data_IF_342976550727
#
_entry.id   IF_342976550727
#
_cell.length_a   1.000
_cell.length_b   1.000
_cell.length_c   1.000
_cell.angle_alpha   90.00
_cell.angle_beta   90.00
_cell.angle_gamma   90.00
#
_symmetry.space_group_name_H-M   'P 1'
#
loop_
_entity.id
_entity.type
_entity.pdbx_description
1 polymer ?
#
# COMPACT_ATOMS: atom_id res chain seq x y z
N UNK A 1 23.20 4.38 12.25
CA UNK A 1 22.76 3.87 11.02
C UNK A 1 24.33 4.89 10.26
N UNK A 2 24.69 4.17 9.21
CA UNK A 2 25.84 4.27 7.98
C UNK A 2 25.40 5.80 7.16
N UNK A 3 24.26 6.76 7.60
CA UNK A 3 24.37 8.05 6.88
C UNK A 3 25.23 8.99 6.94
N UNK A 4 25.64 8.96 8.02
CA UNK A 4 26.47 10.56 7.85
C UNK A 4 27.99 10.11 6.84
N UNK A 5 28.44 8.64 7.31
CA UNK A 5 29.32 8.26 5.97
C UNK A 5 28.69 8.51 4.97
N UNK A 6 27.85 8.04 4.61
CA UNK A 6 27.08 8.32 2.82
C UNK A 6 26.97 9.55 2.90
N UNK A 7 26.59 10.44 3.30
CA UNK A 7 26.52 11.77 3.30
C UNK A 7 28.10 12.88 3.02
N UNK A 8 28.83 12.41 3.57
CA UNK A 8 30.67 12.84 3.46
C UNK A 8 30.91 12.26 2.29
N UNK A 9 30.70 11.00 1.45
CA UNK A 9 31.31 10.56 0.13
C UNK A 9 30.17 11.34 -0.71
N UNK A 10 28.92 11.84 -0.74
CA UNK A 10 28.10 12.92 -1.21
C UNK A 10 28.54 14.09 -1.36
N UNK A 11 28.73 15.17 -0.26
CA UNK A 11 29.23 15.88 -0.74
C UNK A 11 30.76 16.14 -0.54
N UNK A 12 31.88 15.39 -0.82
CA UNK A 12 33.15 15.39 -1.57
C UNK A 12 32.80 14.85 -3.21
N UNK A 13 32.08 14.29 -3.99
CA UNK A 13 30.95 14.19 -4.81
C UNK A 13 31.15 15.18 -5.46
N UNK A 14 30.44 16.51 -4.61
CA UNK A 14 29.53 17.21 -5.10
C UNK A 14 30.99 18.74 -5.26
N UNK A 15 31.38 18.78 -4.17
CA UNK A 15 32.42 19.37 -4.53
C UNK A 15 33.68 19.36 -5.53
N UNK A 16 33.79 17.70 -5.77
CA UNK A 16 35.23 17.56 -6.74
C UNK A 16 34.28 17.88 -8.20
N UNK A 17 32.89 18.27 -8.51
CA UNK A 17 32.41 18.14 -9.18
C UNK A 17 31.58 16.99 -9.99
N UNK A 18 31.68 16.16 -9.14
CA UNK A 18 31.54 14.72 -10.03
C UNK A 18 30.02 14.66 -10.51
N UNK A 19 29.10 14.94 -9.39
CA UNK A 19 27.88 15.14 -9.41
C UNK A 19 27.24 16.33 -9.21
N UNK A 20 25.89 17.28 -9.38
CA UNK A 20 25.55 18.19 -8.89
C UNK A 20 24.88 18.26 -7.57
N UNK A 21 25.04 19.46 -6.98
CA UNK A 21 24.48 19.78 -5.45
C UNK A 21 22.63 19.31 -5.91
N UNK A 22 22.11 18.50 -6.26
CA UNK A 22 21.01 18.33 -6.05
C UNK A 22 20.68 17.25 -5.60
N UNK A 23 19.35 16.48 -4.66
CA UNK A 23 19.00 15.81 -4.71
C UNK A 23 18.06 14.54 -4.94
N UNK A 24 17.58 14.77 -6.39
CA UNK A 24 17.64 13.52 -7.07
C UNK A 24 19.45 13.15 -7.74
N UNK A 25 20.54 13.96 -7.93
CA UNK A 25 21.55 13.52 -8.48
C UNK A 25 22.43 12.83 -7.34
N UNK A 26 22.49 13.34 -5.89
CA UNK A 26 22.72 12.47 -4.58
C UNK A 26 21.91 11.52 -4.86
N UNK A 27 20.83 10.71 -4.81
CA UNK A 27 20.07 9.87 -4.17
C UNK A 27 20.81 8.70 -5.53
N UNK A 28 20.33 9.26 -7.02
CA UNK A 28 21.24 8.12 -8.00
C UNK A 28 22.44 7.69 -7.50
N UNK A 29 23.28 8.44 -6.98
CA UNK A 29 25.00 7.97 -6.53
C UNK A 29 24.78 7.45 -5.07
N UNK A 30 23.87 7.06 -4.53
CA UNK A 30 24.01 6.93 -3.17
C UNK A 30 23.57 5.75 -3.16
N UNK A 31 22.65 5.13 -4.07
CA UNK A 31 21.65 4.23 -4.37
C UNK A 31 22.85 3.34 -5.07
N UNK A 32 23.57 3.54 -6.10
CA UNK A 32 25.41 3.61 -6.38
C UNK A 32 26.11 2.39 -5.65
N UNK A 33 26.47 3.92 -4.96
CA UNK A 33 26.85 3.25 -3.94
C UNK A 33 26.65 2.11 -3.01
N UNK A 34 25.71 1.96 -2.34
CA UNK A 34 24.83 1.21 -1.54
C UNK A 34 24.40 -0.05 -2.15
N UNK A 35 24.36 -0.27 -3.36
CA UNK A 35 24.09 -1.24 -4.40
C UNK A 35 25.40 -2.14 -4.29
N UNK A 36 26.71 -1.62 -4.27
CA UNK A 36 27.77 -2.41 -4.04
C UNK A 36 28.18 -3.50 -3.19
N UNK A 37 27.65 -2.82 -1.98
CA UNK A 37 27.06 -3.46 -0.73
C UNK A 37 26.11 -4.31 -0.37
N UNK A 38 25.32 -3.87 -0.74
CA UNK A 38 24.49 -5.27 -1.40
C UNK A 38 24.14 -6.76 -1.58
N UNK A 39 23.42 -7.95 -1.03
CA UNK A 39 23.42 -8.91 -1.50
C UNK A 39 22.43 -9.18 -3.03
N UNK A 40 23.19 -10.18 -3.96
CA UNK A 40 21.95 -10.30 -4.74
C UNK A 40 20.77 -10.88 -4.30
N UNK A 41 19.94 -10.72 -5.19
CA UNK A 41 18.36 -10.78 -5.03
C UNK A 41 18.36 -12.18 -4.60
N UNK A 42 19.12 -13.16 -5.01
CA UNK A 42 19.09 -14.16 -4.70
C UNK A 42 19.28 -14.82 -3.23
N UNK A 43 20.79 -14.33 -2.75
CA UNK A 43 20.61 -14.20 -1.10
C UNK A 43 19.90 -13.66 -0.39
N UNK A 44 19.41 -12.81 -1.02
CA UNK A 44 17.96 -12.00 0.12
C UNK A 44 17.06 -13.05 0.29
N UNK A 45 16.14 -13.66 -0.96
CA UNK A 45 15.14 -14.43 -1.04
C UNK A 45 15.51 -15.60 -0.15
N UNK A 46 16.71 -16.14 -0.17
CA UNK A 46 17.51 -17.33 0.67
C UNK A 46 17.31 -17.29 2.09
N UNK A 47 17.75 -15.95 2.31
CA UNK A 47 17.82 -16.01 3.71
C UNK A 47 16.57 -15.65 4.17
N UNK A 48 15.56 -14.73 3.83
CA UNK A 48 14.07 -14.55 3.81
C UNK A 48 13.47 -15.81 3.75
N UNK A 49 13.51 -16.91 2.76
CA UNK A 49 12.66 -18.03 3.14
C UNK A 49 12.70 -19.29 4.27
N UNK A 50 14.40 -19.07 4.43
CA UNK A 50 15.34 -19.73 5.67
C UNK A 50 14.57 -19.33 6.95
N UNK A 51 14.30 -17.94 6.80
CA UNK A 51 13.95 -17.24 8.33
C UNK A 51 12.24 -17.89 8.59
N UNK A 52 11.79 -17.66 7.32
CA UNK A 52 10.48 -17.58 6.92
C UNK A 52 9.90 -19.02 7.73
N UNK A 53 10.78 -19.75 7.35
CA UNK A 53 10.40 -21.35 7.88
C UNK A 53 10.31 -21.74 9.11
N UNK A 54 11.45 -20.67 10.33
CA UNK A 54 11.21 -20.87 11.54
C UNK A 54 10.10 -20.09 11.56
N UNK A 55 10.08 -18.66 11.65
CA UNK A 55 9.47 -17.71 11.88
C UNK A 55 9.01 -16.91 11.07
N UNK A 56 7.73 -16.24 10.75
CA UNK A 56 7.44 -15.51 9.67
C UNK A 56 7.70 -14.19 10.05
N UNK A 57 7.90 -14.01 11.71
CA UNK A 57 7.75 -12.33 11.96
C UNK A 57 9.58 -12.06 12.07
N UNK A 58 10.36 -13.04 11.92
CA UNK A 58 11.58 -13.08 12.02
C UNK A 58 11.95 -12.89 10.69
N UNK A 59 11.73 -13.19 9.50
CA UNK A 59 11.76 -13.08 8.26
C UNK A 59 11.54 -11.62 7.76
N UNK A 60 10.29 -11.23 8.33
CA UNK A 60 9.89 -9.98 8.00
C UNK A 60 11.00 -8.60 8.95
N UNK A 61 10.93 -9.20 9.35
CA UNK A 61 11.82 -7.97 10.77
C UNK A 61 13.65 -8.62 10.22
N UNK A 62 14.13 -9.49 9.77
CA UNK A 62 15.36 -9.69 8.55
C UNK A 62 15.13 -8.59 7.72
N UNK A 63 14.23 -8.66 6.90
CA UNK A 63 14.34 -7.76 5.81
C UNK A 63 13.85 -6.88 5.63
N UNK A 64 13.38 -6.08 6.79
CA UNK A 64 12.59 -4.74 7.16
C UNK A 64 14.08 -4.22 7.79
N UNK A 65 15.10 -4.36 8.27
CA UNK A 65 16.33 -4.14 8.76
C UNK A 65 17.52 -4.10 7.79
N UNK A 66 17.14 -5.30 6.55
CA UNK A 66 18.24 -4.92 5.51
C UNK A 66 18.02 -4.17 4.96
N UNK A 67 16.17 -3.51 4.73
CA UNK A 67 15.91 -2.26 3.36
C UNK A 67 16.16 -1.13 4.12
N UNK A 68 16.37 -0.84 5.97
CA UNK A 68 16.88 0.22 6.53
C UNK A 68 18.02 0.17 6.29
N UNK A 69 18.86 -1.01 6.24
CA UNK A 69 20.53 -0.75 6.37
C UNK A 69 20.71 -0.20 4.94
N UNK A 70 20.11 -0.71 3.93
CA UNK A 70 20.54 -0.15 2.09
C UNK A 70 19.96 1.30 1.69
N UNK A 71 20.01 1.97 3.04
CA UNK A 71 19.07 3.34 2.73
C UNK A 71 17.97 2.93 1.63
N UNK A 72 17.21 1.71 1.60
CA UNK A 72 15.97 1.92 0.62
C UNK A 72 15.05 2.62 0.96
N UNK A 73 14.52 2.20 2.45
CA UNK A 73 13.70 2.61 3.69
C UNK A 73 14.75 3.92 4.06
N UNK A 74 14.36 5.02 3.87
CA UNK A 74 15.28 6.53 4.02
C UNK A 74 14.87 7.12 5.55
N UNK A 75 15.50 5.98 6.44
CA UNK A 75 15.12 5.89 7.66
C UNK A 75 15.05 7.23 8.36
N UNK A 76 16.89 7.98 7.78
CA UNK A 76 17.12 9.29 8.34
C UNK A 76 15.67 10.27 7.68
N UNK A 77 15.22 10.14 7.34
CA UNK A 77 14.23 10.97 6.43
C UNK A 77 12.72 10.90 6.97
N UNK A 78 12.71 9.30 7.10
CA UNK A 78 11.19 9.26 7.80
C UNK A 78 11.31 9.14 9.45
N UNK A 79 12.54 9.50 10.08
CA UNK A 79 12.58 9.45 11.86
C UNK A 79 12.26 11.21 11.98
N UNK A 80 12.23 11.74 11.12
CA UNK A 80 11.89 13.47 10.95
C UNK A 80 10.44 13.94 11.06
N UNK A 81 9.38 12.64 10.58
CA UNK A 81 7.99 12.73 10.47
C UNK A 81 7.65 13.22 11.58
N UNK A 82 6.22 14.16 11.12
CA UNK A 82 5.77 14.30 12.90
C UNK A 82 4.53 13.70 12.62
N UNK A 83 4.55 13.30 13.97
CA UNK A 83 3.89 12.09 14.32
C UNK A 83 2.85 12.50 15.69
N UNK A 84 1.36 12.40 15.66
CA UNK A 84 0.75 12.18 16.95
C UNK A 84 -0.59 12.01 16.52
N UNK A 85 -1.37 11.77 17.73
CA UNK A 85 -2.40 10.75 18.04
C UNK A 85 -3.20 12.34 18.46
N UNK A 86 -4.53 11.99 17.82
CA UNK A 86 -5.66 13.00 18.18
C UNK A 86 -6.99 12.45 18.34
N UNK A 87 -7.47 11.87 20.07
CA UNK A 87 -8.91 11.14 20.64
C UNK A 87 -9.85 12.04 19.66
N UNK A 88 -10.87 10.92 19.11
CA UNK A 88 -11.92 11.30 18.53
C UNK A 88 -13.28 10.62 18.87
N UNK A 89 -14.37 10.51 18.74
CA UNK A 89 -15.65 9.78 18.95
C UNK A 89 -15.23 8.60 18.52
N UNK A 90 -14.47 8.14 17.61
CA UNK A 90 -14.26 6.95 16.68
C UNK A 90 -13.09 6.54 17.22
N UNK A 91 -12.37 6.77 18.32
CA UNK A 91 -11.08 6.13 18.60
C UNK A 91 -10.27 7.71 18.49
N UNK A 92 -8.58 6.79 18.61
CA UNK A 92 -7.46 7.49 18.55
C UNK A 92 -7.40 7.81 16.94
N UNK A 93 -7.29 9.09 16.31
CA UNK A 93 -6.41 9.25 14.71
C UNK A 93 -5.03 9.37 14.85
N UNK A 94 -4.70 8.90 14.65
CA UNK A 94 -3.19 8.67 13.96
C UNK A 94 -3.00 9.90 13.11
N UNK A 95 -2.43 10.79 13.14
CA UNK A 95 -1.88 11.77 12.09
C UNK A 95 -0.45 12.18 12.22
N UNK A 96 0.12 11.93 10.41
CA UNK A 96 1.33 12.07 10.05
C UNK A 96 2.00 12.80 8.89
N UNK A 97 2.56 13.78 9.25
CA UNK A 97 3.17 14.65 8.40
C UNK A 97 4.24 13.70 7.77
N UNK A 98 4.23 13.44 6.69
CA UNK A 98 5.50 12.82 6.03
C UNK A 98 6.73 13.72 5.09
N UNK A 99 7.44 13.72 5.90
CA UNK A 99 8.85 14.78 5.57
C UNK A 99 9.78 14.02 4.57
N UNK A 100 9.67 12.70 4.61
CA UNK A 100 10.70 12.17 3.69
C UNK A 100 10.55 12.31 2.31
N UNK A 101 9.28 12.04 1.39
CA UNK A 101 9.10 12.08 0.33
C UNK A 101 9.87 13.42 -0.28
N UNK A 102 10.44 13.48 -1.17
CA UNK A 102 11.36 14.59 -1.75
C UNK A 102 10.21 15.33 -3.06
N UNK A 103 9.63 16.84 -2.58
CA UNK A 103 9.26 17.86 -3.46
C UNK A 103 10.50 17.62 -4.67
N UNK A 104 9.32 17.61 -5.97
CA UNK A 104 9.98 17.43 -7.08
C UNK A 104 10.54 19.37 -7.41
N UNK A 105 11.30 19.72 -7.85
CA UNK A 105 11.43 21.28 -8.25
C UNK A 105 10.84 21.41 -9.81
N UNK A 106 10.16 22.53 -10.07
CA UNK A 106 9.39 22.36 -11.34
C UNK A 106 10.62 22.69 -12.55
N UNK A 107 11.88 23.03 -12.20
CA UNK A 107 13.26 23.32 -13.15
C UNK A 107 12.93 21.18 -13.58
N UNK A 108 13.18 20.97 -12.81
CA UNK A 108 13.62 19.22 -13.00
C UNK A 108 12.32 19.02 -13.63
N UNK A 109 10.93 18.92 -13.08
CA UNK A 109 9.93 18.62 -13.90
C UNK A 109 9.90 18.98 -15.06
N UNK A 110 10.23 20.44 -15.62
CA UNK A 110 10.71 20.76 -16.96
C UNK A 110 11.41 19.70 -18.06
N UNK A 111 12.73 20.00 -16.90
CA UNK A 111 13.85 19.15 -17.78
C UNK A 111 13.05 17.79 -18.15
N UNK A 112 12.88 17.15 -17.38
CA UNK A 112 11.89 15.53 -16.90
C UNK A 112 10.90 15.43 -18.45
N UNK A 113 10.16 16.68 -18.98
CA UNK A 113 9.24 16.32 -20.28
C UNK A 113 10.28 16.32 -21.38
N UNK A 114 11.49 17.21 -21.35
CA UNK A 114 11.89 17.31 -22.51
C UNK A 114 12.97 15.63 -22.93
N UNK A 115 13.32 14.92 -21.95
CA UNK A 115 14.01 13.73 -21.64
C UNK A 115 12.96 12.76 -22.53
N UNK A 116 13.06 11.54 -23.68
CA UNK A 116 12.68 10.93 -24.30
C UNK A 116 12.34 9.98 -23.06
N UNK A 117 11.20 9.42 -23.26
CA UNK A 117 10.38 8.80 -22.01
C UNK A 117 10.76 7.45 -22.51
N UNK A 118 11.25 6.79 -21.65
CA UNK A 118 11.87 5.19 -21.45
C UNK A 118 10.76 4.75 -21.18
N UNK A 119 10.08 3.21 -21.52
CA UNK A 119 9.32 2.18 -21.38
C UNK A 119 9.13 1.22 -20.31
N UNK A 120 10.68 1.27 -19.89
CA UNK A 120 11.11 0.48 -18.60
C UNK A 120 12.06 1.16 -17.46
N UNK A 121 11.49 0.60 -16.50
CA UNK A 121 10.37 0.22 -16.33
C UNK A 121 9.01 0.41 -16.54
N UNK A 122 8.06 -0.29 -16.64
CA UNK A 122 6.69 0.35 -17.14
C UNK A 122 6.02 1.37 -16.33
N UNK A 123 6.05 0.89 -14.76
CA UNK A 123 5.61 1.85 -13.58
C UNK A 123 6.64 1.76 -12.32
N UNK A 124 5.70 2.52 -11.73
CA UNK A 124 7.35 3.04 -10.57
C UNK A 124 6.74 1.58 -9.25
N UNK A 125 5.74 0.14 -9.93
CA UNK A 125 4.97 -0.99 -9.03
C UNK A 125 5.97 -2.00 -9.90
N UNK A 126 6.35 -2.39 -11.05
CA UNK A 126 6.88 -3.12 -11.77
C UNK A 126 8.20 -3.56 -11.50
N UNK A 127 7.82 -5.25 -11.20
CA UNK A 127 9.39 -5.96 -10.47
C UNK A 127 10.80 -5.62 -10.89
N UNK A 128 10.63 -5.28 -12.49
CA UNK A 128 11.90 -4.79 -13.06
C UNK A 128 12.26 -3.25 -12.40
N UNK A 129 11.97 -2.74 -11.18
CA UNK A 129 12.68 -1.80 -10.61
C UNK A 129 13.82 -2.70 -9.86
N UNK A 130 13.67 -3.57 -9.27
CA UNK A 130 14.65 -4.31 -8.80
C UNK A 130 15.95 -4.30 -9.43
N UNK A 131 16.88 -3.49 -8.79
CA UNK A 131 18.10 -3.16 -9.62
C UNK A 131 18.27 -2.25 -10.33
N UNK A 132 16.90 -1.37 -10.50
CA UNK A 132 16.93 -0.43 -11.79
C UNK A 132 17.79 0.89 -11.48
N UNK A 133 18.90 1.36 -12.35
CA UNK A 133 19.75 2.34 -12.10
C UNK A 133 19.14 3.51 -11.80
N UNK A 134 17.91 3.55 -12.37
CA UNK A 134 16.99 5.31 -12.57
C UNK A 134 17.67 6.20 -13.38
N UNK A 135 16.84 7.20 -13.50
CA UNK A 135 17.00 8.26 -14.00
C UNK A 135 16.36 9.80 -13.63
N UNK A 136 16.59 10.82 -14.53
CA UNK A 136 15.91 12.20 -13.77
C UNK A 136 13.94 11.90 -13.74
N UNK A 137 13.56 10.89 -14.20
CA UNK A 137 12.27 10.49 -14.83
C UNK A 137 12.07 9.40 -13.86
N UNK A 138 12.81 8.35 -13.36
CA UNK A 138 12.13 7.62 -13.06
C UNK A 138 13.13 6.76 -11.83
N UNK A 139 12.95 7.07 -10.19
CA UNK A 139 14.04 6.74 -9.26
C UNK A 139 15.00 5.83 -9.05
N UNK A 140 15.80 5.89 -8.77
CA UNK A 140 17.30 4.47 -8.01
C UNK A 140 16.53 3.84 -7.95
N UNK A 141 16.93 2.54 -7.95
CA UNK A 141 15.88 1.32 -7.17
C UNK A 141 17.09 -0.13 -6.98
N UNK A 142 18.46 0.35 -7.61
CA UNK A 142 19.68 -0.61 -7.39
C UNK A 142 19.64 -1.38 -6.25
N UNK A 143 19.79 -0.82 -5.17
CA UNK A 143 20.07 -0.84 -3.53
C UNK A 143 17.93 -1.42 -3.25
N UNK A 144 17.16 -1.78 -4.08
CA UNK A 144 16.02 -2.43 -3.80
C UNK A 144 16.21 -3.42 -3.97
N UNK A 145 15.75 -4.74 -3.29
CA UNK A 145 15.27 -6.01 -3.53
C UNK A 145 13.49 -6.50 -2.95
N UNK A 146 13.29 -7.23 -3.99
CA UNK A 146 12.18 -7.53 -3.26
C UNK A 146 12.18 -9.10 -2.95
N UNK A 147 10.63 -9.56 -2.46
CA UNK A 147 10.52 -11.07 -1.63
C UNK A 147 9.22 -11.30 -2.82
N UNK A 148 9.50 -12.61 -3.63
CA UNK A 148 9.00 -13.25 -4.11
C UNK A 148 7.37 -13.87 -3.08
N UNK A 149 6.18 -13.63 -3.67
CA UNK A 149 5.22 -14.46 -2.91
C UNK A 149 4.28 -15.28 -3.34
N UNK A 150 3.97 -16.38 -2.84
CA UNK A 150 2.93 -16.82 -4.21
C UNK A 150 1.60 -17.37 -3.23
N UNK A 151 0.42 -16.86 -3.78
CA UNK A 151 -1.10 -16.93 -3.06
C UNK A 151 -2.30 -16.66 -4.04
N UNK A 152 -2.80 -17.53 -3.73
CA UNK A 152 -4.32 -17.35 -4.54
C UNK A 152 -3.64 -17.91 -5.97
N UNK A 153 -2.81 -18.27 -6.72
CA UNK A 153 -2.41 -19.11 -7.69
C UNK A 153 -1.97 -18.21 -8.26
N UNK A 154 -1.42 -17.22 -7.66
CA UNK A 154 -0.74 -15.72 -8.70
C UNK A 154 0.42 -15.44 -8.30
N UNK A 155 1.70 -14.90 -8.81
CA UNK A 155 2.58 -14.43 -8.39
C UNK A 155 2.70 -13.03 -7.63
N UNK A 156 3.55 -12.71 -6.78
CA UNK A 156 3.54 -11.56 -6.06
C UNK A 156 4.85 -11.22 -5.67
N UNK A 157 4.92 -9.93 -5.37
CA UNK A 157 6.24 -9.21 -4.43
C UNK A 157 5.61 -8.56 -3.63
N UNK A 158 6.28 -9.02 -1.96
CA UNK A 158 6.68 -8.29 -1.34
C UNK A 158 7.82 -6.80 -0.96
N UNK A 159 7.52 -5.42 -1.13
CA UNK A 159 8.31 -5.16 -0.68
C UNK A 159 7.81 -3.54 0.24
N UNK A 160 9.08 -2.96 1.13
CA UNK A 160 8.55 -2.41 1.99
C UNK A 160 8.40 -0.66 1.27
N UNK A 161 7.80 -0.62 1.81
CA UNK A 161 7.81 1.46 1.57
C UNK A 161 8.54 1.93 1.33
N UNK A 162 9.37 2.91 0.53
CA UNK A 162 10.94 3.87 1.01
C UNK A 162 10.37 4.59 1.72
N UNK A 163 8.99 5.14 1.80
CA UNK A 163 8.56 6.28 2.35
C UNK A 163 7.46 6.04 3.75
N UNK A 164 7.52 5.57 4.47
CA UNK A 164 7.09 4.48 5.29
C UNK A 164 5.92 5.70 6.32
N UNK A 165 5.04 5.39 6.72
CA UNK A 165 4.17 6.52 7.53
C UNK A 165 3.90 5.28 8.94
N UNK A 166 3.71 3.99 8.85
CA UNK A 166 3.63 3.44 10.56
C UNK A 166 4.94 1.94 9.71
N UNK A 167 5.04 1.48 11.18
CA UNK A 167 5.64 -0.49 11.09
C UNK A 167 5.59 -1.19 10.01
N UNK A 168 6.62 -1.52 9.68
CA UNK A 168 7.20 -2.47 8.69
C UNK A 168 5.56 -2.04 7.25
N UNK A 169 5.79 -0.65 6.83
CA UNK A 169 4.24 -0.44 6.22
C UNK A 169 5.10 -0.78 4.76
N UNK A 170 4.38 -1.94 3.87
CA UNK A 170 4.95 -2.67 2.85
C UNK A 170 3.79 -2.63 1.57
N UNK A 171 4.21 -2.72 0.69
CA UNK A 171 2.87 -2.48 -0.93
C UNK A 171 3.65 -4.11 -1.22
N UNK A 172 1.93 -4.95 -1.56
CA UNK A 172 1.91 -6.06 -2.38
C UNK A 172 1.86 -5.86 -3.95
N UNK A 173 2.83 -6.31 -4.28
CA UNK A 173 2.97 -5.87 -6.29
C UNK A 173 2.86 -6.98 -6.96
N UNK A 174 1.36 -6.69 -7.62
CA UNK A 174 1.29 -7.93 -8.73
C UNK A 174 2.70 -8.25 -9.63
N UNK A 175 2.57 -9.44 -9.85
CA UNK A 175 3.89 -10.17 -10.92
C UNK A 175 3.47 -9.40 -12.31
N UNK A 176 2.06 -9.51 -12.38
CA UNK A 176 1.59 -8.72 -13.85
C UNK A 176 1.65 -7.23 -14.00
N UNK A 177 1.50 -6.46 -14.93
CA UNK A 177 1.55 -4.94 -14.78
C UNK A 177 0.11 -5.00 -15.93
N UNK A 178 -1.00 -5.42 -14.78
CA UNK A 178 -2.40 -5.03 -15.17
C UNK A 178 -3.28 -4.26 -14.31
N UNK A 179 -3.93 -3.22 -14.48
CA UNK A 179 -4.61 -2.23 -14.16
C UNK A 179 -6.01 -3.08 -12.68
N UNK A 180 -5.49 -2.50 -11.93
CA UNK A 180 -5.95 -2.38 -10.26
C UNK A 180 -7.41 -2.74 -10.74
N UNK A 181 -8.18 -3.52 -10.25
CA UNK A 181 -9.77 -4.02 -9.98
C UNK A 181 -10.35 -4.43 -8.46
N UNK A 182 -11.68 -4.11 -8.33
CA UNK A 182 -11.98 -4.72 -7.03
C UNK A 182 -13.09 -5.97 -8.07
N UNK A 183 -12.50 -7.35 -6.87
CA UNK A 183 -13.54 -8.16 -7.61
C UNK A 183 -13.19 -9.62 -7.00
N UNK A 184 -13.88 -10.51 -6.68
CA UNK A 184 -13.78 -11.58 -5.99
C UNK A 184 -12.13 -11.69 -5.72
N UNK A 185 -11.28 -11.93 -7.16
CA UNK A 185 -9.99 -12.22 -6.53
C UNK A 185 -9.20 -11.51 -5.72
N UNK A 186 -9.69 -10.26 -5.85
CA UNK A 186 -9.41 -9.06 -4.41
C UNK A 186 -9.53 -9.75 -3.22
N UNK A 187 -10.41 -10.79 -3.19
CA UNK A 187 -10.58 -10.97 -1.32
C UNK A 187 -9.59 -12.48 -1.48
N UNK A 188 -9.81 -13.43 -2.26
CA UNK A 188 -8.82 -14.19 -2.33
C UNK A 188 -7.32 -13.71 -2.40
N UNK A 189 -7.16 -12.62 -3.37
CA UNK A 189 -5.55 -12.08 -2.74
C UNK A 189 -4.91 -11.54 -1.47
N UNK A 190 -6.00 -10.93 -0.99
CA UNK A 190 -5.81 -10.32 0.37
C UNK A 190 -5.67 -10.94 1.65
N UNK A 191 -6.53 -12.57 1.77
CA UNK A 191 -6.90 -13.36 2.83
C UNK A 191 -5.68 -14.63 2.41
N UNK A 192 -5.36 -14.59 1.73
CA UNK A 192 -4.49 -15.12 0.59
C UNK A 192 -3.04 -14.71 1.45
N UNK A 193 -2.85 -13.48 1.25
CA UNK A 193 -1.43 -12.94 1.81
C UNK A 193 -1.59 -12.76 3.21
N UNK A 194 -2.78 -12.57 3.98
CA UNK A 194 -2.70 -12.33 5.67
C UNK A 194 -2.53 -14.02 5.82
N UNK A 195 -2.89 -15.18 5.14
CA UNK A 195 -2.69 -16.70 5.65
C UNK A 195 -0.93 -16.53 5.63
N UNK A 196 0.01 -15.89 4.86
CA UNK A 196 1.30 -16.04 4.46
C UNK A 196 2.08 -14.99 5.59
N UNK A 197 1.19 -14.02 5.96
CA UNK A 197 1.87 -13.17 6.88
C UNK A 197 0.59 -12.69 7.81
N UNK A 198 0.68 -13.23 8.85
CA UNK A 198 -1.03 -13.11 10.08
C UNK A 198 -0.40 -12.01 10.62
N UNK A 199 0.28 -11.37 11.24
CA UNK A 199 0.93 -10.86 11.81
C UNK A 199 0.79 -9.31 10.94
N UNK A 200 0.57 -9.27 9.72
CA UNK A 200 0.24 -8.09 9.07
C UNK A 200 -0.91 -8.06 8.06
N UNK A 201 -1.33 -6.85 7.94
CA UNK A 201 -2.92 -6.95 7.41
C UNK A 201 -2.65 -6.60 5.84
N UNK A 202 -3.71 -6.74 4.99
CA UNK A 202 -3.40 -6.22 3.58
C UNK A 202 -4.76 -5.49 2.99
N UNK A 203 -4.77 -4.73 2.43
CA UNK A 203 -5.79 -3.43 1.98
C UNK A 203 -5.53 -3.30 0.70
N UNK A 204 -6.70 -3.35 0.09
CA UNK A 204 -6.88 -2.77 -1.30
C UNK A 204 -7.35 -1.42 -1.67
N UNK A 205 -6.97 -0.15 -2.30
CA UNK A 205 -7.49 1.01 -2.77
C UNK A 205 -8.87 0.72 -3.45
N UNK A 206 -9.61 1.54 -3.67
CA UNK A 206 -10.61 1.37 -4.76
C UNK A 206 -10.49 1.38 -6.01
N UNK A 207 -11.24 0.80 -7.02
CA UNK A 207 -10.74 0.84 -8.33
C UNK A 207 -11.44 2.29 -8.91
N UNK A 208 -12.42 2.81 -8.97
CA UNK A 208 -12.63 3.93 -9.31
C UNK A 208 -11.47 5.32 -9.09
N UNK A 209 -11.77 6.02 -10.20
CA UNK A 209 -11.08 7.39 -10.12
C UNK A 209 -11.72 8.32 -8.98
N UNK A 210 -10.94 8.74 -8.78
CA UNK A 210 -11.72 10.12 -7.13
C UNK A 210 -11.38 9.42 -5.86
N UNK A 211 -11.53 8.26 -5.51
CA UNK A 211 -11.73 7.54 -4.06
C UNK A 211 -10.08 6.63 -4.14
N UNK A 212 -9.05 7.76 -4.14
CA UNK A 212 -8.15 7.45 -3.65
C UNK A 212 -6.52 8.27 -4.27
N UNK A 213 -5.11 7.70 -3.97
CA UNK A 213 -3.65 8.14 -4.06
C UNK A 213 -3.76 6.90 -5.23
N UNK A 214 -4.10 5.94 -5.95
CA UNK A 214 -3.31 4.71 -6.05
C UNK A 214 -2.82 4.78 -7.69
N UNK A 215 -2.03 4.56 -8.00
CA UNK A 215 -1.73 3.97 -8.74
C UNK A 215 -2.09 2.86 -9.64
N UNK A 216 -3.39 3.22 -10.55
CA UNK A 216 -4.65 2.56 -10.88
C UNK A 216 -3.86 1.24 -11.92
N UNK A 217 -2.92 1.96 -12.85
CA UNK A 217 -2.31 1.38 -13.66
C UNK A 217 -1.82 -0.13 -13.76
N UNK A 218 -1.34 -0.67 -12.28
CA UNK A 218 -1.01 -1.54 -11.55
C UNK A 218 -1.27 -2.07 -10.85
N UNK A 219 -2.03 -3.25 -10.53
CA UNK A 219 -2.54 -3.73 -8.94
C UNK A 219 -1.64 -4.03 -8.52
N UNK A 220 -1.88 -3.82 -7.06
CA UNK A 220 -0.96 -3.65 -6.02
C UNK A 220 -2.18 -3.37 -4.41
N UNK A 221 -1.35 -3.43 -3.91
CA UNK A 221 -2.11 -3.74 -2.10
C UNK A 221 -1.31 -2.79 -1.25
N UNK A 222 -1.40 -2.61 -0.19
CA UNK A 222 -0.79 -1.84 0.88
C UNK A 222 -1.09 -3.08 2.14
N UNK A 223 -0.40 -2.93 2.57
CA UNK A 223 -0.30 -4.01 3.79
C UNK A 223 1.12 -3.24 5.27
N UNK A 224 0.98 -3.97 6.25
CA UNK A 224 2.31 -3.95 6.85
C UNK A 224 1.80 -4.44 8.37
N UNK A 225 2.79 -4.53 8.93
CA UNK A 225 2.34 -5.06 10.64
C UNK A 225 2.13 -3.68 12.09
N UNK A 226 0.91 -3.09 11.64
CA UNK A 226 0.37 -2.06 12.10
C UNK A 226 -1.66 -2.12 12.91
N UNK A 227 -1.48 -1.76 13.83
CA UNK A 227 -3.04 -1.81 14.21
C UNK A 227 -3.44 -0.54 14.32
N UNK A 228 -4.72 -0.10 13.14
CA UNK A 228 -4.95 0.69 13.00
C UNK A 228 -6.13 0.90 13.20
N UNK A 229 -7.16 2.01 13.92
CA UNK A 229 -8.04 2.87 14.84
C UNK A 229 -9.42 2.07 14.18
N UNK A 230 -9.41 1.80 12.66
CA UNK A 230 -10.36 0.84 12.64
C UNK A 230 -10.59 -0.16 13.04
N UNK A 231 -9.23 -1.00 12.87
CA UNK A 231 -9.58 -2.82 13.51
C UNK A 231 -9.48 -2.47 14.47
N UNK A 232 -9.86 -1.89 15.75
CA UNK A 232 -9.86 -1.76 17.02
C UNK A 232 -11.47 -0.94 17.19
N UNK A 233 -11.56 -0.65 16.30
CA UNK A 233 -13.35 0.05 16.51
C UNK A 233 -14.49 -0.88 16.85
N UNK A 234 -15.48 -0.27 17.65
CA UNK A 234 -16.13 -1.18 18.28
C UNK A 234 -17.33 -1.52 17.17
N UNK A 235 -17.92 -2.66 17.66
CA UNK A 235 -19.15 -3.44 16.88
C UNK A 235 -20.24 -2.44 17.25
N UNK A 236 -20.46 -1.70 16.26
CA UNK A 236 -22.23 -0.77 16.33
C UNK A 236 -23.31 -1.87 16.15
N UNK A 237 -23.55 -2.51 15.23
CA UNK A 237 -24.57 -3.50 15.01
C UNK A 237 -23.98 -5.07 14.53
N UNK A 238 -24.68 -5.76 14.51
CA UNK A 238 -24.72 -7.55 14.62
C UNK A 238 -25.85 -7.35 13.28
N UNK A 239 -25.39 -8.20 11.87
CA UNK A 239 -26.27 -8.90 11.46
C UNK A 239 -26.19 -9.97 11.32
N UNK A 240 -27.13 -10.93 11.00
CA UNK A 240 -26.54 -12.50 10.29
C UNK A 240 -27.59 -12.05 8.55
N UNK A 241 -26.66 -13.11 7.58
CA UNK A 241 -26.93 -12.95 6.60
C UNK A 241 -27.09 -14.20 5.77
N UNK A 242 -28.55 -14.36 5.45
CA UNK A 242 -29.04 -15.92 4.88
C UNK A 242 -28.15 -16.88 4.17
N UNK A 243 -28.05 -17.69 4.33
CA UNK A 243 -26.69 -18.35 3.66
C UNK A 243 -25.20 -18.86 3.73
N UNK A 244 -25.10 -17.46 5.17
CA UNK A 244 -23.52 -17.34 5.35
C UNK A 244 -23.60 -17.58 7.22
N UNK A 245 -24.42 -18.39 7.45
CA UNK A 245 -24.45 -18.58 9.30
C UNK A 245 -23.20 -18.63 10.26
N UNK A 246 -22.24 -18.95 9.50
CA UNK A 246 -21.06 -18.99 10.31
C UNK A 246 -19.77 -18.22 9.85
N UNK A 247 -20.52 -16.98 9.22
CA UNK A 247 -19.57 -16.22 9.22
C UNK A 247 -20.23 -14.52 10.06
N UNK A 248 -20.01 -14.01 11.00
CA UNK A 248 -20.22 -13.09 11.68
C UNK A 248 -20.07 -12.12 10.80
N UNK A 249 -20.71 -11.20 10.47
CA UNK A 249 -21.35 -9.74 9.92
C UNK A 249 -21.55 -8.09 10.95
N UNK A 250 -20.84 -7.71 10.75
CA UNK A 250 -20.74 -6.38 11.82
C UNK A 250 -20.85 -4.94 11.02
N UNK A 251 -21.39 -4.07 11.80
CA UNK A 251 -20.96 -2.68 11.22
C UNK A 251 -20.11 -2.35 12.51
N UNK A 252 -18.94 -1.32 12.34
CA UNK A 252 -18.04 -1.09 13.23
C UNK A 252 -18.32 0.55 13.42
N UNK A 253 -18.36 1.20 14.53
CA UNK A 253 -18.49 2.23 14.72
C UNK A 253 -17.18 3.48 14.29
N UNK A 254 -17.18 3.55 13.28
CA UNK A 254 -16.55 4.42 12.34
C UNK A 254 -17.16 5.46 11.23
N UNK A 255 -16.29 6.34 10.85
CA UNK A 255 -16.94 7.42 10.74
C UNK A 255 -17.43 7.28 8.96
N UNK A 256 -17.08 5.75 8.53
CA UNK A 256 -17.65 5.33 7.15
C UNK A 256 -18.53 4.20 7.63
N UNK A 257 -19.09 4.33 6.22
CA UNK A 257 -19.83 2.97 6.38
C UNK A 257 -18.75 1.31 6.04
N UNK A 258 -19.18 0.75 6.96
CA UNK A 258 -17.64 -0.03 7.18
C UNK A 258 -18.80 -1.64 7.59
N UNK A 259 -18.69 -2.20 6.77
CA UNK A 259 -19.12 -4.21 7.01
C UNK A 259 -17.67 -4.71 7.42
N UNK A 260 -17.81 -5.59 8.68
CA UNK A 260 -16.77 -6.27 9.23
C UNK A 260 -17.20 -7.76 9.06
N UNK A 261 -16.44 -8.81 7.78
CA UNK A 261 -16.96 -10.04 7.91
C UNK A 261 -15.71 -10.53 8.67
N UNK A 262 -16.01 -11.77 9.61
CA UNK A 262 -15.40 -12.51 10.42
C UNK A 262 -15.49 -13.89 10.56
N UNK A 263 -14.59 -15.04 10.52
CA UNK A 263 -14.99 -16.23 10.44
C UNK A 263 -13.72 -16.85 10.36
N UNK A 264 -13.91 -18.20 9.92
CA UNK A 264 -12.54 -19.05 9.97
C UNK A 264 -12.68 -20.27 8.76
N UNK A 265 -13.72 -20.02 7.74
CA UNK A 265 -14.37 -20.34 6.73
C UNK A 265 -13.46 -19.78 5.56
N UNK A 266 -12.29 -19.19 4.87
CA UNK A 266 -11.64 -18.74 4.21
C UNK A 266 -12.74 -17.65 2.52
N UNK A 267 -13.23 -19.29 2.68
CA UNK A 267 -14.20 -19.10 1.45
C UNK A 267 -15.71 -18.39 1.70
N UNK A 268 -15.81 -19.32 2.48
CA UNK A 268 -16.98 -17.93 3.00
C UNK A 268 -17.04 -16.73 2.91
N UNK A 269 -15.93 -16.10 3.39
CA UNK A 269 -15.76 -15.18 3.63
C UNK A 269 -15.62 -14.13 2.33
N UNK A 270 -14.80 -15.14 1.51
CA UNK A 270 -14.53 -14.58 -0.11
C UNK A 270 -16.04 -14.17 -0.59
N UNK A 271 -16.87 -15.99 -0.36
CA UNK A 271 -18.08 -15.73 -0.99
C UNK A 271 -19.53 -14.53 -0.53
N UNK A 272 -19.12 -14.51 0.63
CA UNK A 272 -19.84 -13.13 1.02
C UNK A 272 -19.37 -11.83 1.03
N UNK A 273 -18.44 -11.27 0.80
CA UNK A 273 -17.86 -10.50 0.59
C UNK A 273 -17.73 -10.22 -1.21
N UNK A 274 -17.82 -11.17 -1.55
CA UNK A 274 -18.73 -11.09 -3.11
C UNK A 274 -19.54 -10.56 -3.58
N UNK A 275 -20.49 -11.47 -2.40
CA UNK A 275 -21.95 -11.46 -2.49
C UNK A 275 -22.40 -9.53 -2.63
N UNK A 276 -21.91 -8.70 -0.97
CA UNK A 276 -21.72 -7.72 -0.66
C UNK A 276 -21.23 -6.65 -1.57
N UNK A 277 -20.31 -7.21 -2.28
CA UNK A 277 -19.56 -6.42 -3.42
C UNK A 277 -20.58 -6.02 -4.87
N UNK A 278 -21.27 -6.96 -4.96
CA UNK A 278 -21.93 -7.51 -5.95
C UNK A 278 -23.83 -6.59 -5.87
N UNK A 279 -24.06 -6.75 -4.79
CA UNK A 279 -25.34 -5.91 -4.30
C UNK A 279 -24.68 -4.52 -3.91
N UNK A 280 -23.59 -3.82 -3.48
CA UNK A 280 -23.47 -2.46 -3.49
C UNK A 280 -23.08 -1.77 -4.47
N UNK A 281 -22.45 -2.33 -5.72
CA UNK A 281 -22.22 -1.86 -7.31
C UNK A 281 -23.52 -2.31 -7.76
N UNK A 282 -24.84 -2.41 -7.29
CA UNK A 282 -25.98 -2.13 -8.12
C UNK A 282 -27.03 -1.36 -7.17
N UNK A 283 -26.76 -0.78 -6.27
CA UNK A 283 -27.58 -0.33 -4.76
C UNK A 283 -27.32 1.20 -5.44
N UNK A 284 -28.93 1.63 -5.34
CA UNK A 284 -28.71 3.35 -5.41
C UNK A 284 -30.29 3.27 -3.86
N UNK A 285 -29.93 4.57 -3.58
CA UNK A 285 -30.75 5.05 -2.51
C UNK A 285 -31.01 6.89 -2.58
N UNK A 286 -31.40 7.17 -3.70
CA UNK A 286 -31.66 8.90 -3.92
C UNK A 286 -32.28 9.09 -2.31
N UNK A 287 -32.56 9.17 -1.83
CA UNK A 287 -32.79 9.46 -0.24
C UNK A 287 -31.40 9.60 0.61
N UNK A 288 -30.38 9.58 0.20
CA UNK A 288 -29.39 9.36 0.89
C UNK A 288 -28.20 10.06 -0.28
N UNK A 289 -28.28 10.49 -1.45
CA UNK A 289 -27.95 11.27 -2.68
C UNK A 289 -27.01 9.40 -3.21
N UNK A 290 -27.35 8.55 -3.21
CA UNK A 290 -26.06 7.43 -3.51
C UNK A 290 -27.07 6.74 -4.54
N UNK A 291 -26.41 7.24 -5.59
CA UNK A 291 -26.75 6.40 -7.59
C UNK A 291 -25.63 5.60 -7.47
N UNK A 292 -25.81 4.09 -8.15
CA UNK A 292 -24.50 3.38 -8.25
C UNK A 292 -24.37 3.44 -9.58
N UNK A 293 -24.82 4.42 -10.31
CA UNK A 293 -24.17 4.97 -11.97
C UNK A 293 -25.32 5.77 -12.19
N UNK A 294 -24.52 7.01 -13.43
CA UNK A 294 -24.85 8.22 -13.81
C UNK A 294 -24.70 8.08 -15.08
N UNK A 295 -25.16 8.45 -16.62
CA UNK A 295 -25.00 8.09 -18.00
C UNK A 295 -23.83 6.59 -18.10
N UNK A 296 -24.19 5.65 -17.76
CA UNK A 296 -22.99 4.70 -17.75
C UNK A 296 -22.19 4.71 -17.04
N UNK A 297 -21.51 5.35 -16.06
CA UNK A 297 -20.65 5.58 -15.23
C UNK A 297 -20.91 4.98 -13.53
N UNK A 298 -19.84 4.07 -13.09
CA UNK A 298 -20.47 3.51 -12.03
C UNK A 298 -19.42 4.24 -11.01
N UNK A 299 -20.03 4.33 -9.65
CA UNK A 299 -19.83 4.82 -8.63
C UNK A 299 -19.76 4.46 -7.56
N UNK A 300 -20.10 3.09 -7.50
CA UNK A 300 -19.92 2.06 -5.88
C UNK A 300 -18.98 1.39 -6.26
N UNK A 301 -18.04 1.16 -5.62
CA UNK A 301 -17.14 0.41 -4.72
C UNK A 301 -16.38 0.07 -3.61
N UNK A 302 -16.01 -0.93 -3.21
CA UNK A 302 -15.13 -0.80 -2.22
C UNK A 302 -14.09 -1.08 -1.60
N UNK A 303 -13.61 -0.20 -0.45
CA UNK A 303 -11.49 -0.61 0.30
C UNK A 303 -11.88 -1.90 1.16
N UNK A 304 -11.68 -2.65 0.15
CA UNK A 304 -11.52 -4.13 1.57
C UNK A 304 -10.11 -4.00 2.10
N UNK A 305 -10.10 -4.70 3.03
CA UNK A 305 -9.01 -4.64 4.18
C UNK A 305 -9.21 -5.73 5.17
N UNK A 306 -7.98 -6.69 4.61
CA UNK A 306 -8.40 -8.12 5.18
C UNK A 306 -7.14 -8.33 6.31
N UNK A 307 -7.14 -8.57 7.61
CA UNK A 307 -6.55 -9.25 8.49
C UNK A 307 -6.78 -10.86 9.25
N UNK A 308 -5.70 -11.68 10.03
CA UNK A 308 -5.77 -12.40 10.80
C UNK A 308 -6.07 -11.74 12.67
N UNK A 309 -6.89 -11.99 13.10
CA UNK A 309 -7.37 -11.89 14.19
C UNK A 309 -7.63 -13.06 14.99
N UNK A 310 -6.77 -13.27 16.39
CA UNK A 310 -7.15 -14.30 17.44
C UNK A 310 -7.28 -15.48 16.38
N UNK A 311 -6.45 -15.71 15.39
CA UNK A 311 -7.00 -17.00 14.63
C UNK A 311 -8.09 -17.44 13.40
N UNK A 312 -8.55 -16.33 13.23
CA UNK A 312 -9.78 -16.19 12.63
C UNK A 312 -9.58 -14.99 11.10
N UNK A 313 -9.89 -15.31 9.99
CA UNK A 313 -9.99 -13.80 9.07
C UNK A 313 -11.01 -13.04 9.51
N UNK A 314 -10.22 -11.83 9.54
CA UNK A 314 -11.19 -10.52 9.35
C UNK A 314 -11.33 -9.86 8.42
N UNK A 315 -12.25 -9.40 7.54
CA UNK A 315 -12.01 -8.54 6.48
C UNK A 315 -13.29 -7.40 6.51
N UNK A 316 -12.82 -6.25 6.81
CA UNK A 316 -13.92 -4.91 6.18
C UNK A 316 -13.84 -4.44 5.37
N UNK A 317 -14.69 -4.46 4.93
CA UNK A 317 -15.46 -3.69 3.59
C UNK A 317 -15.83 -2.17 3.86
N UNK A 318 -14.89 -0.92 3.61
CA UNK A 318 -15.67 0.19 3.54
C UNK A 318 -16.59 0.59 2.15
N UNK A 319 -17.75 0.83 2.14
CA UNK A 319 -18.16 1.32 1.28
C UNK A 319 -17.91 2.55 0.37
N UNK A 320 -17.63 2.61 -0.77
CA UNK A 320 -17.18 4.18 -1.05
C UNK A 320 -18.41 4.07 -2.36
N UNK A 321 -18.60 5.24 -3.06
CA UNK A 321 -19.56 5.99 -3.64
C UNK A 321 -18.49 7.58 -4.48
N UNK A 322 -17.74 7.61 -5.54
CA UNK A 322 -17.25 8.56 -5.92
C UNK A 322 -17.80 9.60 -6.77
N UNK A 323 -19.54 9.51 -6.13
CA UNK A 323 -20.53 10.51 -7.39
C UNK A 323 -19.91 12.01 -6.64
N UNK A 324 -19.83 12.89 -7.81
CA UNK A 324 -20.02 14.24 -7.57
C UNK A 324 -20.59 15.32 -8.01
N UNK A 325 -20.89 16.67 -7.47
CA UNK A 325 -21.68 17.16 -7.97
C UNK A 325 -21.51 18.69 -7.84
N UNK A 326 -22.44 19.42 -8.16
CA UNK A 326 -21.32 20.79 -8.56
C UNK A 326 -21.15 21.62 -7.22
N UNK A 327 -22.04 21.29 -6.24
CA UNK A 327 -21.53 21.62 -5.13
C UNK A 327 -20.25 21.13 -4.66
N UNK A 328 -20.04 19.87 -4.38
CA UNK A 328 -18.89 19.03 -3.72
C UNK A 328 -18.20 18.63 -5.49
N UNK A 329 -17.45 19.07 -6.17
CA UNK A 329 -16.93 18.85 -7.42
C UNK A 329 -15.68 17.69 -7.26
N UNK A 330 -15.41 17.65 -5.61
CA UNK A 330 -14.38 16.55 -4.87
C UNK A 330 -15.09 15.05 -4.81
N UNK A 331 -16.54 15.17 -4.66
CA UNK A 331 -16.72 13.80 -4.36
C UNK A 331 -18.29 14.57 -3.00
N UNK A 332 -18.89 13.58 -3.31
CA UNK A 332 -20.57 13.98 -2.34
C UNK A 332 -20.30 13.65 -0.89
N UNK A 333 -19.67 12.38 -0.68
CA UNK A 333 -19.02 11.27 0.46
C UNK A 333 -17.83 12.05 0.90
N UNK A 334 -17.38 12.81 0.76
CA UNK A 334 -15.64 13.13 1.10
C UNK A 334 -15.61 14.18 2.18
N UNK A 335 -14.97 14.68 2.63
CA UNK A 335 -14.72 15.44 3.92
C UNK A 335 -15.41 16.85 3.46
N UNK A 336 -16.14 17.51 3.96
CA UNK A 336 -16.20 18.71 3.46
C UNK A 336 -16.15 19.74 4.55
N UNK A 337 -15.38 21.09 4.21
CA UNK A 337 -15.06 22.34 4.84
C UNK A 337 -16.09 23.11 5.76
#
# INVERSE_FOLDING_TARGET
>A
TETPILKNMLDYEVEKGMIENKTTKRNLFDTKIINALMPRPSEVIKTFNEKYKNNKEEATDYYYKMSIASNYIRKDRTDKNIVWKTPTEYGDLDITINLSKPEKDPRDIAKAKLMKSTSYPKCLLCKQNEGFRGNINHPARQNHRIIPMEFAGENWFLQYSPYVYYNEHCIILNAKHTPMKIYRKTFENLLGFVEKLPHYFAGSNADLPIVGGSILSHDHYQGGHYTFAMEVAPIEETFEVKGYENTKVYRVKWPMSVIRLNGENKEEIIDLAEHILDKWKNYSDESVEILHETDGEPHNTITPIARMKNGKYELDLVLRNNRTNEAHPMGIFHPHS
#
